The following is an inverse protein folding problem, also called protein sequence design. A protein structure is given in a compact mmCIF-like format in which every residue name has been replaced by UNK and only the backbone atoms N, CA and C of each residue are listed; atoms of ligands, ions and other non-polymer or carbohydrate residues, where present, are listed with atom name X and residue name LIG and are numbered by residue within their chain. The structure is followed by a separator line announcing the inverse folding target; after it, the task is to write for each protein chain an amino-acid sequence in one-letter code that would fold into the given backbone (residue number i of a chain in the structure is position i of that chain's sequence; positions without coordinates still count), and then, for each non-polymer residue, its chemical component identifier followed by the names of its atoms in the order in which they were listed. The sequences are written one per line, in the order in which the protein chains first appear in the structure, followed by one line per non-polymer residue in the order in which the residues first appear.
data_IF_512615175246
#
_entry.id   IF_512615175246
#
_cell.length_a   1.000
_cell.length_b   1.000
_cell.length_c   1.000
_cell.angle_alpha   90.00
_cell.angle_beta   90.00
_cell.angle_gamma   90.00
#
_symmetry.space_group_name_H-M   'P 1'
#
loop_
_entity.id
_entity.type
_entity.pdbx_description
1 polymer ?
#
# COMPACT_ATOMS: atom_id res chain seq x y z
N UNK A 1 1.08 2.28 -6.14
CA UNK A 1 -0.19 2.12 -5.40
C UNK A 1 -0.21 1.57 -4.47
N UNK A 2 -1.01 1.32 -3.68
CA UNK A 2 -0.64 0.98 -1.82
C UNK A 2 -0.72 -0.50 -2.13
N UNK A 3 -2.13 -1.15 -3.09
CA UNK A 3 -2.01 -2.87 -3.30
C UNK A 3 -1.03 -3.50 -3.56
N UNK A 4 0.46 -2.12 -4.43
CA UNK A 4 1.83 -3.32 -4.96
C UNK A 4 2.60 -3.06 -3.80
N UNK A 5 2.47 -2.13 -2.94
CA UNK A 5 3.10 -2.37 -1.54
C UNK A 5 2.59 -3.49 -0.85
N UNK A 6 1.51 -3.33 -0.35
CA UNK A 6 0.62 -4.66 0.26
C UNK A 6 1.13 -5.92 -0.08
N UNK A 7 0.86 -6.26 -1.57
CA UNK A 7 1.76 -7.31 -2.22
C UNK A 7 2.80 -7.17 -2.21
N UNK A 8 3.79 -6.67 -1.81
CA UNK A 8 5.20 -6.78 -2.28
C UNK A 8 5.82 -7.79 -1.25
N UNK A 9 6.76 -8.39 -1.19
CA UNK A 9 7.59 -8.58 0.06
C UNK A 9 8.71 -7.46 0.69
N UNK A 10 7.95 -7.51 2.43
CA UNK A 10 8.63 -6.02 3.16
C UNK A 10 10.29 -6.99 3.04
N UNK A 11 11.18 -5.80 3.61
CA UNK A 11 12.49 -5.39 3.76
C UNK A 11 12.49 -5.94 5.22
N UNK A 12 13.14 -7.01 5.43
CA UNK A 12 14.24 -7.21 6.67
C UNK A 12 15.59 -5.87 7.23
N UNK A 13 14.33 -5.39 8.50
CA UNK A 13 15.53 -4.67 9.13
C UNK A 13 14.89 -3.08 9.04
N UNK A 14 13.72 -3.24 8.56
CA UNK A 14 13.05 -2.19 8.57
C UNK A 14 11.85 -2.35 10.02
N UNK A 15 10.96 -1.44 10.02
CA UNK A 15 9.69 -1.19 10.19
C UNK A 15 8.44 -2.58 10.55
N UNK A 16 8.51 -2.70 9.20
CA UNK A 16 7.69 -3.95 8.53
C UNK A 16 7.90 -5.09 9.50
N UNK A 17 9.09 -5.30 9.53
CA UNK A 17 9.50 -6.30 10.35
C UNK A 17 8.68 -6.35 11.64
N UNK A 18 9.47 -4.86 12.76
CA UNK A 18 8.90 -5.19 13.94
C UNK A 18 7.04 -5.43 13.96
N UNK A 19 6.42 -5.04 12.70
CA UNK A 19 5.07 -4.87 13.08
C UNK A 19 4.84 -6.24 12.36
N UNK A 20 5.73 -7.26 11.84
CA UNK A 20 5.13 -8.52 11.36
C UNK A 20 4.97 -9.06 9.98
N UNK A 21 4.76 -7.74 9.24
CA UNK A 21 4.39 -7.18 7.70
C UNK A 21 5.47 -7.52 6.78
N UNK A 22 6.15 -8.02 6.76
CA UNK A 22 7.24 -8.35 5.77
C UNK A 22 6.20 -9.79 4.37
N UNK A 23 5.29 -10.35 4.58
CA UNK A 23 4.76 -10.81 3.58
C UNK A 23 3.91 -10.29 3.00
N UNK A 24 3.62 -10.80 1.40
CA UNK A 24 2.49 -10.54 0.35
C UNK A 24 1.18 -10.48 1.37
N UNK A 25 0.63 -9.67 0.55
CA UNK A 25 -0.82 -9.70 1.24
C UNK A 25 -1.04 -8.81 3.07
N UNK A 26 0.20 -8.24 3.44
CA UNK A 26 -0.13 -7.47 4.46
C UNK A 26 -0.29 -6.17 4.45
N UNK A 27 -0.95 -5.49 5.22
CA UNK A 27 -1.59 -4.49 5.27
C UNK A 27 -0.30 -3.54 6.23
N UNK A 28 0.31 -3.05 5.08
CA UNK A 28 2.18 -2.62 5.94
C UNK A 28 1.99 -1.06 6.43
N UNK A 29 0.91 -0.40 5.33
CA UNK A 29 0.61 0.82 6.46
C UNK A 29 -0.04 0.94 7.55
N UNK A 30 -1.14 0.04 7.76
CA UNK A 30 -2.02 0.01 8.80
C UNK A 30 -0.62 -0.61 10.05
N UNK A 31 -0.22 -2.25 9.91
CA UNK A 31 0.34 -2.52 10.46
C UNK A 31 1.70 -1.78 11.41
N UNK A 32 2.24 -0.93 10.28
CA UNK A 32 3.77 0.02 11.09
C UNK A 32 3.06 1.30 11.61
N UNK A 33 1.98 2.16 11.30
CA UNK A 33 1.22 2.96 12.14
C UNK A 33 -0.09 2.91 12.03
N UNK A 34 -0.49 1.99 12.84
CA UNK A 34 -2.03 1.65 13.11
C UNK A 34 -2.78 3.07 13.69
N UNK A 35 -2.26 4.26 13.76
CA UNK A 35 -2.61 5.33 14.54
C UNK A 35 -3.25 5.98 13.59
N UNK A 36 -2.66 5.73 12.16
CA UNK A 36 -3.10 6.24 10.49
C UNK A 36 -4.28 5.45 9.98
N UNK A 37 -5.10 5.79 9.21
CA UNK A 37 -5.97 4.82 8.03
C UNK A 37 -5.82 5.66 6.89
N UNK A 38 -5.48 4.68 6.06
CA UNK A 38 -5.22 5.45 4.77
C UNK A 38 -5.81 5.21 3.81
N UNK A 39 -7.13 4.59 4.27
CA UNK A 39 -8.43 4.30 2.91
C UNK A 39 -8.72 5.08 3.78
N UNK A 40 -9.17 5.69 5.13
CA UNK A 40 -10.29 7.42 5.50
C UNK A 40 -9.61 8.16 4.37
N UNK A 41 -8.05 8.35 4.18
CA UNK A 41 -6.96 9.58 3.50
C UNK A 41 -7.65 9.38 1.97
N UNK A 42 -7.29 8.28 1.57
CA UNK A 42 -7.99 8.20 0.13
C UNK A 42 -9.18 8.58 -0.42
N UNK A 43 -10.29 8.18 0.79
CA UNK A 43 -11.73 8.49 0.91
C UNK A 43 -11.85 9.83 0.64
N UNK A 44 -11.01 10.37 1.53
CA UNK A 44 -11.53 11.83 1.28
C UNK A 44 -10.88 12.59 0.11
N UNK A 45 -9.36 12.32 0.21
CA UNK A 45 -9.09 12.44 -0.91
C UNK A 45 -9.85 12.91 -2.51
N UNK A 46 -10.36 11.66 -3.25
CA UNK A 46 -11.58 11.41 -3.77
C UNK A 46 -12.92 12.34 -3.73
N UNK A 47 -12.84 12.83 -2.20
CA UNK A 47 -14.12 13.44 -2.03
C UNK A 47 -13.82 14.88 -2.05
N UNK A 48 -12.81 15.34 -2.08
CA UNK A 48 -12.37 17.00 -2.59
C UNK A 48 -12.05 16.86 -4.22
N UNK A 49 -11.73 15.58 -5.02
CA UNK A 49 -11.68 15.54 -6.14
C UNK A 49 -10.25 15.63 -6.72
N UNK A 50 -9.58 14.54 -5.58
CA UNK A 50 -8.36 14.30 -5.71
C UNK A 50 -8.17 12.80 -5.70
N UNK A 51 -7.96 12.91 -7.47
CA UNK A 51 -7.39 11.52 -7.72
C UNK A 51 -9.28 10.54 -7.77
N UNK A 52 -8.44 8.95 -7.85
CA UNK A 52 -9.66 8.06 -8.13
C UNK A 52 -9.74 6.81 -7.40
N UNK A 53 -10.21 5.90 -6.81
CA UNK A 53 -9.77 4.58 -6.62
C UNK A 53 -9.77 3.62 -7.31
N UNK A 54 -10.83 3.85 -8.18
CA UNK A 54 -11.35 2.54 -9.43
C UNK A 54 -10.04 2.88 -10.33
N UNK A 55 -9.35 1.95 -10.40
CA UNK A 55 -8.10 2.29 -11.66
C UNK A 55 -7.74 0.28 -11.82
N UNK A 56 -6.92 0.31 -12.97
CA UNK A 56 -6.42 -1.00 -13.57
C UNK A 56 -5.08 -0.90 -13.14
N UNK A 57 -4.59 -1.91 -12.58
CA UNK A 57 -3.08 -2.32 -12.69
C UNK A 57 -2.55 -2.71 -13.79
N UNK A 58 -1.66 -2.21 -14.65
CA UNK A 58 -1.38 -2.79 -16.22
C UNK A 58 0.30 -2.95 -15.82
N UNK A 59 0.31 -4.47 -16.11
CA UNK A 59 1.93 -5.02 -15.61
C UNK A 59 2.65 -4.92 -16.95
N UNK A 60 3.60 -3.94 -17.43
CA UNK A 60 4.51 -3.53 -18.63
C UNK A 60 5.72 -3.95 -18.61
N UNK A 61 5.30 -5.00 -19.24
CA UNK A 61 6.76 -6.47 -19.41
C UNK A 61 7.98 -5.34 -20.16
N UNK A 62 9.17 -5.30 -19.37
CA UNK A 62 10.48 -4.76 -19.70
C UNK A 62 10.69 -5.11 -20.99
N UNK A 63 10.52 -4.50 -22.29
CA UNK A 63 11.68 -5.36 -23.42
C UNK A 63 13.00 -5.65 -23.09
N UNK A 64 13.15 -6.97 -23.24
CA UNK A 64 14.47 -7.46 -22.94
C UNK A 64 15.77 -6.47 -23.77
#
# INVERSE_FOLDING_TARGET
SIDRVNEAWGVHGTSAEDASALQPGSDKFTAVNPCTSWQAQLQRAEELGIGNQKYNIVNVEKAR
#
